data_IF_410467168702
#
_entry.id   IF_410467168702
#
_cell.length_a   1.000
_cell.length_b   1.000
_cell.length_c   1.000
_cell.angle_alpha   90.00
_cell.angle_beta   90.00
_cell.angle_gamma   90.00
#
_symmetry.space_group_name_H-M   'P 1'
#
loop_
_entity.id
_entity.type
_entity.pdbx_description
1 polymer ?
#
# COMPACT_ATOMS: atom_id res chain seq x y z
N UNK A 1 5.51 -23.45 -4.84
CA UNK A 1 6.52 -22.00 -4.99
C UNK A 1 5.25 -21.72 -6.07
N UNK A 2 5.57 -20.10 -5.55
CA UNK A 2 5.30 -19.03 -6.93
C UNK A 2 6.52 -18.50 -7.63
N UNK A 3 7.55 -19.19 -8.54
CA UNK A 3 8.96 -18.19 -8.99
C UNK A 3 7.70 -17.53 -10.41
N UNK A 4 8.36 -16.27 -9.82
CA UNK A 4 7.89 -14.98 -11.09
C UNK A 4 9.41 -13.77 -11.57
N UNK A 5 10.24 -14.83 -12.07
CA UNK A 5 11.48 -14.04 -12.28
C UNK A 5 11.17 -13.35 -13.56
N UNK A 6 10.28 -12.39 -14.30
CA UNK A 6 10.10 -11.88 -15.26
C UNK A 6 9.53 -10.38 -14.78
N UNK A 7 10.17 -9.53 -15.63
CA UNK A 7 8.97 -8.39 -15.08
C UNK A 7 8.21 -7.98 -16.00
N UNK A 8 7.25 -6.99 -16.13
CA UNK A 8 6.55 -6.71 -17.55
C UNK A 8 6.73 -5.43 -17.78
N UNK A 9 7.38 -5.54 -19.23
CA UNK A 9 8.04 -4.02 -19.73
C UNK A 9 7.97 -3.89 -20.97
N UNK A 10 6.87 -2.90 -21.49
CA UNK A 10 6.82 -2.84 -23.07
C UNK A 10 5.74 -3.92 -23.42
N UNK A 11 4.62 -4.55 -22.52
CA UNK A 11 3.91 -5.17 -23.02
C UNK A 11 4.26 -6.97 -23.34
N UNK A 12 5.23 -7.03 -22.80
CA UNK A 12 5.52 -8.44 -22.63
C UNK A 12 6.50 -8.54 -21.33
N UNK A 13 6.54 -9.90 -20.55
CA UNK A 13 7.34 -10.29 -19.74
C UNK A 13 9.15 -10.71 -20.18
N UNK A 14 9.54 -10.12 -19.76
CA UNK A 14 11.26 -10.18 -19.97
C UNK A 14 11.82 -10.58 -18.68
N UNK A 15 12.91 -10.92 -18.92
CA UNK A 15 13.97 -11.41 -17.98
C UNK A 15 14.88 -10.27 -17.17
N UNK A 16 15.43 -10.23 -16.15
CA UNK A 16 15.97 -9.03 -15.59
C UNK A 16 17.37 -9.80 -16.03
N UNK A 17 17.90 -8.16 -16.18
CA UNK A 17 19.16 -8.45 -15.95
C UNK A 17 20.20 -8.80 -15.18
N UNK A 18 19.77 -9.02 -14.12
CA UNK A 18 20.14 -9.88 -13.03
C UNK A 18 19.90 -11.10 -12.15
N UNK A 19 20.61 -12.13 -11.80
CA UNK A 19 20.13 -13.18 -11.78
C UNK A 19 20.46 -13.36 -9.93
N UNK A 20 19.87 -12.22 -9.43
CA UNK A 20 19.85 -12.07 -7.84
C UNK A 20 17.94 -11.92 -8.32
N UNK A 21 17.62 -12.79 -6.87
CA UNK A 21 16.18 -12.91 -6.57
C UNK A 21 15.73 -12.57 -5.44
N UNK A 22 14.48 -12.29 -5.10
CA UNK A 22 14.16 -12.17 -3.91
C UNK A 22 13.15 -12.75 -3.38
N UNK A 23 13.20 -13.52 -2.11
CA UNK A 23 12.57 -14.48 -1.34
C UNK A 23 11.15 -13.24 -1.13
N UNK A 24 10.12 -14.18 -1.60
CA UNK A 24 9.01 -13.47 -0.74
C UNK A 24 7.92 -14.52 -0.04
N UNK A 25 8.02 -14.05 1.27
CA UNK A 25 7.87 -14.56 2.83
C UNK A 25 6.40 -14.94 3.11
N UNK A 26 5.98 -15.86 3.34
CA UNK A 26 4.02 -15.72 4.37
C UNK A 26 4.68 -15.50 5.80
N UNK A 27 4.33 -14.35 6.09
CA UNK A 27 4.55 -14.12 7.39
C UNK A 27 3.35 -15.03 8.25
N UNK A 28 2.72 -15.53 8.15
CA UNK A 28 1.99 -16.72 8.98
C UNK A 28 2.88 -17.53 9.42
N UNK A 29 3.83 -18.31 8.05
CA UNK A 29 4.70 -19.27 8.89
C UNK A 29 6.19 -19.29 8.88
N UNK A 30 6.42 -18.24 8.01
CA UNK A 30 7.66 -17.79 7.68
C UNK A 30 8.29 -18.44 6.73
N UNK A 31 7.39 -19.04 6.12
CA UNK A 31 7.81 -20.01 4.80
C UNK A 31 7.84 -19.52 3.23
N UNK A 32 9.32 -19.67 2.58
CA UNK A 32 9.11 -19.07 1.16
C UNK A 32 8.37 -20.04 0.58
N UNK A 33 7.27 -19.02 -0.10
CA UNK A 33 6.21 -18.74 -1.19
C UNK A 33 6.57 -18.81 -2.70
N UNK A 34 8.05 -18.33 -3.14
CA UNK A 34 8.47 -18.07 -3.84
C UNK A 34 9.63 -17.66 -4.02
N UNK A 35 9.78 -16.62 -5.47
CA UNK A 35 10.55 -15.53 -5.76
C UNK A 35 10.50 -15.03 -7.14
N UNK A 36 11.10 -13.64 -6.61
CA UNK A 36 10.75 -12.77 -7.84
C UNK A 36 12.08 -12.16 -7.93
N UNK A 37 12.38 -11.48 -9.49
CA UNK A 37 13.48 -10.82 -9.58
C UNK A 37 13.90 -9.56 -9.16
N UNK A 38 15.39 -9.30 -8.38
CA UNK A 38 15.82 -8.32 -8.06
C UNK A 38 16.53 -7.35 -9.14
N UNK A 39 15.59 -6.36 -9.81
CA UNK A 39 16.06 -5.95 -10.54
C UNK A 39 16.99 -4.81 -10.46
N UNK A 40 17.52 -4.31 -11.75
CA UNK A 40 18.97 -3.37 -11.77
C UNK A 40 18.43 -1.64 -12.19
N UNK A 41 19.31 -0.69 -12.58
CA UNK A 41 19.16 0.41 -12.52
C UNK A 41 18.96 0.58 -14.64
N UNK A 42 19.71 -0.77 -14.96
CA UNK A 42 19.62 -1.05 -16.36
C UNK A 42 17.78 -1.29 -16.90
N UNK A 43 17.27 -2.70 -15.64
CA UNK A 43 15.79 -2.59 -16.09
C UNK A 43 15.24 -1.73 -16.08
N UNK A 44 15.34 -0.56 -15.25
CA UNK A 44 14.55 0.73 -14.75
C UNK A 44 14.67 1.48 -16.07
N UNK A 45 15.81 1.44 -16.85
CA UNK A 45 15.92 2.18 -17.11
C UNK A 45 15.41 1.96 -18.91
N UNK A 46 15.39 0.44 -18.98
CA UNK A 46 14.23 -0.07 -20.12
C UNK A 46 12.67 0.09 -20.19
N UNK A 47 12.30 -0.07 -18.59
CA UNK A 47 11.12 0.23 -18.19
C UNK A 47 10.58 1.88 -18.76
N UNK A 48 11.27 2.71 -17.93
CA UNK A 48 11.43 4.29 -18.45
C UNK A 48 11.35 4.35 -20.00
N UNK A 49 12.09 3.96 -20.80
CA UNK A 49 12.39 3.95 -22.22
C UNK A 49 10.68 3.77 -22.73
N UNK A 50 10.83 2.56 -22.07
CA UNK A 50 9.43 1.82 -22.71
C UNK A 50 7.83 2.74 -22.64
N UNK A 51 7.94 3.22 -21.35
CA UNK A 51 6.96 4.56 -20.93
C UNK A 51 7.07 5.61 -21.90
N UNK A 52 8.39 6.45 -21.79
CA UNK A 52 8.27 7.50 -22.83
C UNK A 52 7.89 7.40 -24.45
N UNK A 53 8.23 6.24 -25.20
CA UNK A 53 7.95 5.80 -26.29
C UNK A 53 6.05 5.91 -26.25
N UNK A 54 5.71 5.24 -25.61
CA UNK A 54 4.58 4.99 -25.49
C UNK A 54 3.38 6.32 -25.07
N UNK A 55 4.32 7.16 -24.39
CA UNK A 55 3.57 8.41 -24.07
C UNK A 55 3.50 9.58 -25.41
N UNK A 56 4.65 9.45 -26.19
CA UNK A 56 4.11 10.21 -27.55
C UNK A 56 3.15 9.87 -28.10
N UNK A 57 2.06 9.03 -28.12
CA UNK A 57 1.19 8.61 -28.75
C UNK A 57 0.15 8.90 -27.70
N UNK A 58 0.09 7.92 -26.22
CA UNK A 58 -1.09 7.94 -25.17
C UNK A 58 -1.47 9.46 -25.00
N UNK A 59 -0.45 9.94 -24.78
CA UNK A 59 -1.18 11.67 -24.05
C UNK A 59 -2.05 12.32 -24.75
N UNK A 60 -2.29 11.31 -26.49
CA UNK A 60 -3.49 12.36 -27.30
C UNK A 60 -4.38 11.33 -26.62
N UNK A 61 -4.20 9.81 -26.73
CA UNK A 61 -5.61 9.44 -26.01
C UNK A 61 -7.12 10.42 -25.96
N UNK A 62 -8.07 9.97 -26.34
CA UNK A 62 -9.47 10.58 -26.30
C UNK A 62 -9.72 10.57 -24.44
N UNK A 63 -10.80 11.01 -23.75
CA UNK A 63 -11.47 11.02 -22.79
C UNK A 63 -12.06 9.10 -22.96
N UNK A 64 -12.52 9.44 -23.88
CA UNK A 64 -13.51 8.10 -24.39
C UNK A 64 -12.53 6.79 -24.42
N UNK A 65 -11.42 6.55 -24.71
CA UNK A 65 -10.35 5.78 -25.26
C UNK A 65 -9.73 4.95 -23.48
N UNK A 66 -9.77 6.22 -22.85
CA UNK A 66 -9.20 6.10 -21.74
C UNK A 66 -10.13 5.52 -20.39
N UNK A 67 -11.87 5.70 -20.80
CA UNK A 67 -12.83 5.47 -20.02
C UNK A 67 -12.88 3.82 -20.21
N UNK A 68 -12.52 3.57 -21.70
CA UNK A 68 -12.67 2.33 -22.16
C UNK A 68 -11.49 1.12 -21.45
N UNK A 69 -10.91 1.38 -21.78
CA UNK A 69 -9.30 1.20 -20.78
C UNK A 69 -9.82 0.86 -19.57
N UNK A 70 -10.19 1.82 -18.85
CA UNK A 70 -10.17 1.21 -17.42
C UNK A 70 -11.93 0.43 -16.84
N UNK A 71 -12.80 0.46 -17.79
CA UNK A 71 -13.84 -0.48 -17.61
C UNK A 71 -13.41 -2.04 -17.99
N UNK A 72 -12.45 -1.83 -19.10
CA UNK A 72 -11.89 -4.06 -19.16
C UNK A 72 -10.87 -3.94 -18.22
N UNK A 73 -10.12 -3.22 -17.86
CA UNK A 73 -9.42 -3.27 -16.50
C UNK A 73 -10.36 -3.69 -15.14
N UNK A 74 -11.54 -3.07 -15.23
CA UNK A 74 -12.48 -3.56 -14.49
C UNK A 74 -13.05 -4.49 -14.51
N UNK A 75 -13.45 -5.61 -15.65
CA UNK A 75 -13.74 -6.21 -15.88
C UNK A 75 -12.83 -7.34 -15.64
N UNK A 76 -11.72 -7.24 -15.81
CA UNK A 76 -10.66 -8.09 -15.87
C UNK A 76 -9.87 -8.26 -14.26
N UNK A 77 -9.91 -7.02 -13.55
CA UNK A 77 -9.98 -7.71 -12.26
C UNK A 77 -11.57 -8.52 -11.34
N UNK A 78 -12.21 -8.15 -11.99
CA UNK A 78 -13.82 -8.68 -10.94
C UNK A 78 -13.16 -10.54 -11.60
N UNK A 79 -12.76 -10.91 -12.82
CA UNK A 79 -12.85 -12.39 -13.33
C UNK A 79 -11.33 -12.60 -12.67
N UNK A 80 -10.64 -11.81 -11.71
CA UNK A 80 -9.06 -12.88 -11.21
C UNK A 80 -9.56 -11.80 -9.84
N UNK A 81 -10.80 -11.52 -9.31
CA UNK A 81 -10.78 -10.89 -7.63
C UNK A 81 -10.57 -12.43 -6.68
N UNK A 82 -10.53 -13.50 -7.12
CA UNK A 82 -10.36 -14.32 -5.97
C UNK A 82 -8.87 -14.72 -5.78
N UNK A 83 -8.52 -14.43 -7.00
CA UNK A 83 -6.64 -14.87 -7.33
C UNK A 83 -5.75 -13.31 -6.11
N UNK A 84 -6.79 -12.13 -6.44
CA UNK A 84 -6.24 -10.90 -5.10
C UNK A 84 -6.37 -11.63 -3.78
N UNK A 85 -8.03 -12.16 -4.00
CA UNK A 85 -8.03 -12.29 -2.25
C UNK A 85 -6.34 -13.53 -1.82
N UNK A 86 -6.24 -14.03 -2.41
CA UNK A 86 -5.56 -15.26 -2.06
C UNK A 86 -4.36 -14.73 -2.10
N UNK A 87 -3.88 -13.50 -3.08
CA UNK A 87 -2.62 -13.32 -3.11
C UNK A 87 -2.38 -12.25 -1.93
N UNK A 88 -3.10 -11.86 -1.79
CA UNK A 88 -2.92 -10.78 -0.53
C UNK A 88 -2.61 -11.52 0.97
N UNK A 89 -3.31 -12.99 1.03
CA UNK A 89 -3.59 -13.62 2.24
C UNK A 89 -2.10 -14.67 2.40
N UNK A 90 -1.79 -14.28 1.47
CA UNK A 90 -0.33 -15.26 1.35
C UNK A 90 0.93 -14.58 1.62
N UNK A 91 1.03 -13.33 0.86
CA UNK A 91 2.22 -13.02 0.90
C UNK A 91 2.19 -11.59 1.78
N UNK A 92 1.27 -11.25 2.33
CA UNK A 92 0.98 -10.06 3.46
C UNK A 92 0.66 -10.83 4.62
N UNK A 93 -0.37 -11.55 4.60
CA UNK A 93 -0.87 -12.34 6.20
C UNK A 93 -1.91 -11.65 6.43
N UNK A 94 -2.75 -11.13 5.56
CA UNK A 94 -4.13 -10.44 5.85
C UNK A 94 -5.09 -11.50 5.72
N UNK A 95 -5.67 -11.29 7.31
CA UNK A 95 -6.80 -12.59 7.12
C UNK A 95 -7.61 -12.51 5.57
N UNK A 96 -8.32 -13.95 5.50
CA UNK A 96 -9.25 -14.37 4.24
C UNK A 96 -10.42 -13.31 3.97
N UNK A 97 -11.15 -12.88 5.63
CA UNK A 97 -11.99 -11.92 5.43
C UNK A 97 -11.63 -10.54 4.99
N UNK A 98 -10.69 -10.40 6.03
CA UNK A 98 -10.04 -8.56 5.40
C UNK A 98 -9.18 -8.59 3.84
N UNK A 99 -9.09 -9.25 3.96
CA UNK A 99 -8.81 -9.98 2.38
C UNK A 99 -9.39 -9.49 1.19
N UNK A 100 -11.02 -10.48 1.51
CA UNK A 100 -11.82 -10.33 0.43
C UNK A 100 -12.81 -9.07 0.50
N UNK A 101 -13.45 -8.74 2.20
CA UNK A 101 -14.01 -7.83 2.39
C UNK A 101 -13.33 -6.41 2.29
N UNK A 102 -12.17 -6.03 1.94
CA UNK A 102 -11.67 -4.98 1.95
C UNK A 102 -10.20 -4.34 1.29
N UNK A 103 -9.45 -5.70 1.45
CA UNK A 103 -7.76 -5.65 0.73
C UNK A 103 -8.39 -5.44 -0.59
N UNK A 104 -8.77 -6.46 -1.42
CA UNK A 104 -8.89 -6.39 -3.10
C UNK A 104 -10.23 -5.70 -3.91
N UNK A 105 -11.10 -5.25 -2.58
CA UNK A 105 -12.15 -4.76 -2.75
C UNK A 105 -11.87 -3.44 -2.97
N UNK A 106 -10.90 -2.58 -2.31
CA UNK A 106 -10.54 -1.03 -2.07
C UNK A 106 -9.78 -1.06 -3.39
N UNK A 107 -8.82 -2.58 -4.08
CA UNK A 107 -8.66 -1.97 -5.56
C UNK A 107 -8.91 -1.73 -6.47
N UNK A 108 -10.40 -2.13 -6.93
CA UNK A 108 -11.78 -2.31 -7.70
C UNK A 108 -12.23 -0.97 -7.31
N UNK A 109 -12.55 -0.65 -5.95
CA UNK A 109 -13.35 0.61 -6.02
C UNK A 109 -12.82 1.62 -6.34
N UNK A 110 -11.09 2.02 -5.92
CA UNK A 110 -10.02 3.30 -6.70
C UNK A 110 -10.48 3.05 -7.94
N UNK A 111 -10.28 1.87 -9.01
CA UNK A 111 -10.67 2.22 -10.51
C UNK A 111 -11.99 2.85 -10.59
N UNK A 112 -12.74 2.16 -10.38
CA UNK A 112 -14.43 2.89 -10.23
C UNK A 112 -14.84 4.60 -10.21
N UNK A 113 -14.11 4.50 -8.57
CA UNK A 113 -13.94 6.61 -8.52
C UNK A 113 -13.26 6.61 -9.57
N UNK A 114 -12.22 6.23 -10.15
CA UNK A 114 -11.49 7.30 -11.23
C UNK A 114 -12.37 7.03 -12.03
N UNK A 115 -12.74 5.77 -12.53
CA UNK A 115 -13.40 6.24 -13.86
C UNK A 115 -15.15 7.11 -13.55
N UNK A 116 -15.96 7.19 -12.42
CA UNK A 116 -16.71 7.82 -12.39
C UNK A 116 -16.50 9.51 -12.24
N UNK A 117 -14.66 10.01 -11.52
CA UNK A 117 -14.12 11.04 -11.86
C UNK A 117 -13.54 11.67 -12.88
N UNK A 118 -13.25 10.93 -14.19
CA UNK A 118 -12.98 10.83 -15.08
C UNK A 118 -13.74 11.23 -16.26
N UNK A 119 -15.31 10.44 -16.58
CA UNK A 119 -16.90 10.58 -16.89
C UNK A 119 -16.90 12.37 -17.05
N UNK A 120 -16.62 12.58 -15.47
CA UNK A 120 -17.30 13.97 -15.48
C UNK A 120 -16.60 15.28 -15.11
N UNK A 121 -14.65 14.69 -15.76
CA UNK A 121 -13.95 15.94 -15.51
C UNK A 121 -13.68 16.34 -17.30
N UNK A 122 -13.45 17.94 -16.91
CA UNK A 122 -12.81 18.63 -18.03
C UNK A 122 -11.51 19.29 -17.65
N UNK A 123 -10.72 18.43 -19.30
CA UNK A 123 -9.21 18.37 -19.54
C UNK A 123 -9.33 20.38 -20.01
N UNK A 124 -10.09 20.87 -20.49
CA UNK A 124 -10.25 21.83 -21.32
C UNK A 124 -11.39 22.96 -20.26
N UNK A 125 -11.06 24.00 -20.16
CA UNK A 125 -12.12 25.23 -19.52
C UNK A 125 -12.08 26.57 -20.14
N UNK A 126 -13.30 26.96 -20.63
CA UNK A 126 -12.79 28.74 -20.97
C UNK A 126 -13.26 29.49 -19.19
N UNK A 127 -12.28 30.41 -19.24
CA UNK A 127 -12.10 31.01 -18.35
C UNK A 127 -11.58 32.55 -19.01
N UNK A 128 -13.34 32.88 -18.80
CA UNK A 128 -13.18 34.71 -19.66
C UNK A 128 -12.64 34.66 -21.14
N UNK A 129 -11.32 35.13 -21.18
CA UNK A 129 -10.79 35.56 -22.50
C UNK A 129 -9.40 34.76 -22.78
N UNK A 130 -9.52 33.30 -21.79
CA UNK A 130 -8.39 31.84 -22.12
C UNK A 130 -9.40 30.57 -21.84
N UNK A 131 -8.43 29.80 -22.51
CA UNK A 131 -9.03 28.59 -22.24
C UNK A 131 -7.74 27.90 -21.12
N UNK A 132 -8.41 27.27 -20.35
CA UNK A 132 -7.05 26.50 -19.13
C UNK A 132 -7.52 25.21 -19.92
N UNK A 133 -6.17 24.65 -20.47
CA UNK A 133 -6.00 23.07 -20.60
C UNK A 133 -4.87 22.28 -19.35
N UNK A 134 -5.19 21.29 -18.86
CA UNK A 134 -4.84 20.22 -18.44
C UNK A 134 -4.26 19.15 -19.35
N UNK A 135 -2.78 19.08 -19.19
CA UNK A 135 -2.17 17.86 -20.19
C UNK A 135 -1.23 17.17 -19.06
N UNK A 136 -1.22 15.81 -19.84
CA UNK A 136 -0.54 14.76 -19.17
C UNK A 136 0.66 14.81 -18.85
N UNK A 137 1.18 15.08 -17.68
CA UNK A 137 3.13 15.34 -17.08
C UNK A 137 3.78 14.49 -17.55
N UNK A 138 3.74 13.45 -18.24
CA UNK A 138 4.21 12.80 -18.95
C UNK A 138 4.46 11.01 -18.14
N UNK A 139 6.10 10.81 -17.74
CA UNK A 139 6.00 9.27 -17.14
C UNK A 139 5.82 9.56 -15.89
N UNK A 140 5.19 8.86 -15.18
CA UNK A 140 5.05 8.65 -13.66
C UNK A 140 5.66 7.49 -12.99
N UNK A 141 6.96 7.63 -12.47
CA UNK A 141 7.28 6.89 -11.28
C UNK A 141 6.34 6.39 -10.45
N UNK A 142 6.43 5.23 -10.17
CA UNK A 142 5.59 4.53 -8.69
C UNK A 142 6.03 4.07 -7.72
N UNK A 143 6.48 3.98 -6.49
CA UNK A 143 6.48 3.11 -5.64
C UNK A 143 5.76 2.92 -4.64
N UNK A 144 5.43 1.99 -3.99
CA UNK A 144 4.04 1.29 -3.41
C UNK A 144 4.60 0.29 -2.03
N UNK A 145 3.87 0.67 -0.87
CA UNK A 145 4.07 0.07 0.51
C UNK A 145 3.20 -1.45 0.29
N UNK A 146 3.83 -2.67 1.14
CA UNK A 146 3.02 -3.96 1.55
C UNK A 146 1.97 -3.68 1.94
N UNK A 147 1.54 -3.01 2.75
CA UNK A 147 0.55 -2.86 4.07
C UNK A 147 -1.16 -2.72 3.44
N UNK A 148 -1.13 -2.22 2.45
CA UNK A 148 -2.30 -2.30 1.61
C UNK A 148 -2.10 -2.66 0.22
N UNK A 149 -1.52 -3.62 -0.57
CA UNK A 149 -0.95 -3.94 -2.15
C UNK A 149 -1.91 -3.06 -2.86
N UNK A 150 -3.76 -3.61 -2.89
CA UNK A 150 -4.26 -3.07 -3.64
C UNK A 150 -4.88 -1.84 -3.82
N UNK A 151 -4.61 -1.47 -3.04
CA UNK A 151 -5.44 -0.18 -2.85
C UNK A 151 -4.41 1.14 -3.13
N UNK A 152 -2.96 0.59 -2.78
CA UNK A 152 -1.90 1.73 -2.99
C UNK A 152 -1.48 1.68 -4.05
N UNK A 153 -2.06 0.52 -5.11
CA UNK A 153 -1.34 0.49 -6.58
C UNK A 153 -3.06 1.12 -7.22
N UNK A 154 -3.60 0.97 -6.75
CA UNK A 154 -4.99 0.97 -8.05
C UNK A 154 -4.69 2.97 -7.88
N UNK A 155 -4.98 2.97 -6.57
CA UNK A 155 -4.84 4.65 -6.20
C UNK A 155 -3.92 5.20 -7.34
N UNK A 156 -2.63 5.00 -7.62
CA UNK A 156 -2.05 5.41 -8.37
C UNK A 156 -2.16 5.23 -10.00
N UNK A 157 -1.80 4.03 -10.30
CA UNK A 157 -2.36 3.44 -11.97
C UNK A 157 -3.52 3.77 -12.47
N UNK A 158 -4.70 4.03 -11.81
CA UNK A 158 -5.69 4.43 -12.43
C UNK A 158 -5.95 5.67 -12.48
N UNK A 159 -5.08 6.22 -12.01
CA UNK A 159 -5.36 8.48 -11.97
C UNK A 159 -4.02 8.67 -12.95
N UNK A 160 -2.94 7.74 -13.03
CA UNK A 160 -2.11 8.11 -14.05
C UNK A 160 -2.60 7.69 -16.06
N UNK A 161 -3.53 6.39 -15.74
CA UNK A 161 -4.32 6.21 -16.61
C UNK A 161 -5.40 7.42 -17.53
N UNK A 162 -5.85 7.39 -16.40
CA UNK A 162 -7.20 8.73 -16.72
C UNK A 162 -6.58 9.96 -16.86
N UNK A 163 -5.37 9.67 -16.62
CA UNK A 163 -4.83 11.84 -16.48
C UNK A 163 -4.29 11.07 -18.07
N UNK A 164 -3.64 10.22 -18.85
CA UNK A 164 -2.96 9.91 -20.26
C UNK A 164 -2.15 9.85 -19.94
N UNK A 165 -1.16 9.71 -18.60
CA UNK A 165 0.02 9.09 -18.33
C UNK A 165 0.35 8.04 -18.39
N UNK A 166 1.73 7.71 -18.86
CA UNK A 166 2.32 6.23 -19.07
C UNK A 166 3.15 5.98 -17.94
N UNK A 167 3.44 4.85 -17.14
CA UNK A 167 3.51 4.46 -16.01
C UNK A 167 4.86 3.66 -15.85
N UNK A 168 5.68 3.64 -14.72
CA UNK A 168 6.67 2.50 -14.03
C UNK A 168 6.27 2.37 -12.95
N UNK A 169 5.67 0.74 -12.39
CA UNK A 169 5.37 0.67 -10.94
C UNK A 169 6.56 -0.26 -10.26
N UNK A 170 7.30 0.53 -9.24
CA UNK A 170 7.76 -0.71 -8.58
C UNK A 170 7.21 -0.95 -7.25
N UNK A 171 6.19 -2.15 -7.15
CA UNK A 171 5.62 -2.44 -5.81
C UNK A 171 6.44 -2.96 -4.75
N UNK A 172 6.30 -2.75 -3.07
CA UNK A 172 7.07 -3.82 -2.08
C UNK A 172 7.60 -4.72 -2.47
N UNK A 173 8.96 -5.33 -2.57
CA UNK A 173 9.39 -6.71 -2.22
C UNK A 173 8.80 -7.38 -1.29
N UNK A 174 7.77 -7.07 -0.08
CA UNK A 174 7.11 -8.25 0.96
C UNK A 174 6.03 -8.59 0.02
N UNK A 175 5.47 -7.34 -0.76
CA UNK A 175 3.91 -8.26 -1.44
C UNK A 175 4.47 -7.48 -2.78
N UNK A 176 5.38 -8.14 -4.02
CA UNK A 176 5.01 -8.13 -4.99
C UNK A 176 3.96 -8.97 -5.70
N UNK A 177 3.80 -9.70 -5.79
CA UNK A 177 2.89 -10.79 -6.37
C UNK A 177 1.71 -9.62 -6.72
N UNK A 178 0.81 -9.37 -5.98
CA UNK A 178 -0.13 -8.41 -6.40
C UNK A 178 0.22 -7.40 -7.06
N UNK A 179 1.39 -6.84 -7.26
CA UNK A 179 1.60 -6.02 -8.86
C UNK A 179 1.48 -6.54 -10.18
N UNK A 180 2.52 -7.71 -9.90
CA UNK A 180 2.27 -8.84 -10.94
C UNK A 180 1.08 -9.46 -11.23
N UNK A 181 0.13 -9.48 -10.17
CA UNK A 181 -1.60 -9.92 -10.99
C UNK A 181 -2.02 -9.08 -11.61
N UNK A 182 -1.72 -7.62 -10.87
CA UNK A 182 -2.12 -6.36 -11.63
C UNK A 182 -1.97 -6.24 -13.31
N UNK A 183 -0.57 -6.32 -13.23
CA UNK A 183 0.21 -6.58 -14.44
C UNK A 183 -0.41 -7.56 -15.52
N UNK A 184 -0.82 -8.54 -15.09
CA UNK A 184 -1.69 -9.80 -15.96
C UNK A 184 -2.85 -9.18 -16.42
N UNK A 185 -3.44 -8.10 -15.00
CA UNK A 185 -5.28 -8.23 -15.54
C UNK A 185 -5.02 -6.95 -16.66
N UNK A 186 -3.86 -6.34 -16.59
CA UNK A 186 -3.52 -5.29 -17.89
C UNK A 186 -3.65 -5.26 -19.08
N UNK A 187 -2.22 -6.48 -19.01
CA UNK A 187 -2.31 -7.09 -19.99
C UNK A 187 -3.63 -7.70 -21.14
N UNK A 188 -4.23 -8.47 -19.94
CA UNK A 188 -5.73 -9.20 -20.62
C UNK A 188 -6.90 -8.33 -21.20
N UNK A 189 -6.87 -6.56 -20.27
CA UNK A 189 -7.77 -5.80 -20.74
C UNK A 189 -7.28 -5.10 -21.90
N UNK A 190 -6.48 -5.40 -22.17
CA UNK A 190 -5.88 -4.87 -23.48
C UNK A 190 -5.25 -3.11 -23.41
N UNK A 191 -4.38 -2.87 -22.44
CA UNK A 191 -3.99 -1.53 -22.02
C UNK A 191 -2.34 -1.69 -23.06
N UNK A 192 -1.98 -0.86 -23.92
CA UNK A 192 -1.30 -0.91 -25.18
C UNK A 192 -0.10 -0.92 -24.45
N UNK A 193 1.08 -1.53 -25.25
CA UNK A 193 1.94 -1.63 -25.01
C UNK A 193 2.61 -0.32 -24.52
N UNK A 194 4.02 -0.42 -23.29
CA UNK A 194 4.53 0.21 -22.49
C UNK A 194 3.62 1.44 -21.97
N UNK A 195 2.12 1.28 -21.77
CA UNK A 195 2.20 2.19 -20.93
C UNK A 195 1.62 1.96 -19.37
N UNK A 196 1.99 1.07 -19.14
CA UNK A 196 2.42 0.08 -17.72
C UNK A 196 3.30 -0.65 -17.77
N UNK A 197 4.27 -0.20 -16.51
CA UNK A 197 5.29 -1.80 -16.74
C UNK A 197 5.65 -1.55 -15.29
N UNK A 198 6.53 -2.40 -15.44
CA UNK A 198 6.23 -3.10 -14.05
C UNK A 198 7.86 -3.79 -13.73
N UNK A 199 8.36 -3.28 -12.17
CA UNK A 199 10.33 -3.73 -12.14
C UNK A 199 10.30 -4.25 -11.20
N UNK A 200 10.29 -5.20 -10.30
CA UNK A 200 10.42 -5.44 -8.97
C UNK A 200 11.69 -5.14 -8.47
N UNK A 201 12.27 -5.38 -7.09
CA UNK A 201 13.74 -4.79 -6.63
C UNK A 201 13.59 -4.18 -5.42
N UNK A 202 14.41 -3.81 -4.88
CA UNK A 202 14.68 -3.07 -3.54
C UNK A 202 14.50 -1.83 -3.87
N UNK A 203 14.15 -1.10 -2.94
CA UNK A 203 13.94 0.24 -2.68
C UNK A 203 15.59 0.87 -3.20
N UNK A 204 16.73 1.12 -2.56
CA UNK A 204 17.86 1.53 -2.42
C UNK A 204 18.34 1.46 -4.25
N UNK A 205 17.83 0.66 -4.94
CA UNK A 205 18.28 0.09 -6.15
C UNK A 205 17.70 0.57 -7.10
N UNK A 206 16.60 -0.17 -7.28
CA UNK A 206 15.19 0.08 -8.45
C UNK A 206 14.67 1.83 -8.05
N UNK A 207 14.29 1.65 -6.83
CA UNK A 207 13.63 3.12 -6.23
C UNK A 207 14.21 3.91 -6.40
N UNK A 208 15.77 4.15 -6.09
CA UNK A 208 16.26 5.33 -6.36
C UNK A 208 16.83 5.57 -7.51
N UNK A 209 16.86 4.37 -9.08
CA UNK A 209 17.22 4.39 -9.91
C UNK A 209 15.63 5.37 -10.69
N UNK A 210 14.73 4.76 -10.31
CA UNK A 210 13.54 5.56 -10.64
C UNK A 210 13.39 6.94 -10.49
N UNK A 211 13.77 7.28 -9.84
CA UNK A 211 13.36 8.27 -8.56
C UNK A 211 14.54 9.54 -9.17
N UNK A 212 15.77 9.18 -9.59
CA UNK A 212 16.80 9.93 -10.29
C UNK A 212 16.72 9.84 -11.86
N UNK A 213 15.67 9.26 -12.63
CA UNK A 213 15.46 9.08 -13.92
C UNK A 213 15.11 10.12 -14.64
N UNK A 214 16.06 10.70 -15.51
CA UNK A 214 15.87 12.48 -15.89
C UNK A 214 14.26 12.44 -17.18
N UNK A 215 14.06 11.26 -17.20
CA UNK A 215 12.75 10.96 -18.22
C UNK A 215 11.66 10.33 -17.64
N UNK A 216 11.55 10.83 -16.30
CA UNK A 216 10.32 10.46 -15.28
C UNK A 216 10.12 11.77 -14.70
N UNK A 217 8.88 12.41 -15.27
CA UNK A 217 8.38 13.73 -14.70
C UNK A 217 7.51 13.70 -13.28
N UNK A 218 7.58 12.55 -13.03
CA UNK A 218 6.80 12.66 -11.40
C UNK A 218 6.90 11.54 -10.47
N UNK A 219 7.45 11.84 -10.04
CA UNK A 219 7.16 10.88 -8.72
C UNK A 219 5.93 10.74 -7.89
N UNK A 220 5.12 9.21 -7.75
CA UNK A 220 4.39 8.89 -6.63
C UNK A 220 4.43 7.58 -5.70
N UNK A 221 4.96 8.50 -4.56
CA UNK A 221 5.22 7.40 -3.54
C UNK A 221 4.42 7.65 -2.47
N UNK A 222 4.65 5.89 -1.88
CA UNK A 222 3.82 5.89 -0.65
C UNK A 222 4.87 4.99 0.26
N UNK A 223 4.94 5.42 1.58
CA UNK A 223 5.79 4.58 2.23
C UNK A 223 6.34 5.51 3.09
N UNK A 224 7.57 4.92 3.98
CA UNK A 224 8.30 5.41 5.26
C UNK A 224 8.39 6.71 5.36
N UNK A 225 8.51 8.02 6.19
CA UNK A 225 9.42 9.05 5.78
C UNK A 225 11.03 9.08 5.62
N UNK A 226 11.31 8.32 6.58
CA UNK A 226 12.93 8.11 5.55
C UNK A 226 13.08 7.76 4.34
N UNK A 227 12.36 6.66 3.44
CA UNK A 227 12.10 6.70 2.26
C UNK A 227 11.55 7.98 1.46
N UNK A 228 10.78 8.52 1.89
CA UNK A 228 10.13 9.56 1.25
C UNK A 228 10.85 10.71 0.92
N UNK A 229 11.66 11.26 1.85
CA UNK A 229 12.88 12.15 1.98
C UNK A 229 14.01 11.90 0.66
N UNK A 230 14.53 10.35 0.56
CA UNK A 230 15.31 10.04 -0.55
C UNK A 230 14.29 10.17 -1.55
N UNK A 231 13.09 9.49 -1.55
CA UNK A 231 12.64 9.62 -3.22
C UNK A 231 13.10 11.19 -3.65
N UNK A 232 12.20 12.50 -2.30
CA UNK A 232 12.38 13.80 -2.59
C UNK A 232 13.66 13.92 -3.36
N UNK A 233 14.51 14.08 -2.26
CA UNK A 233 16.27 14.19 -2.51
C UNK A 233 16.37 13.73 -4.01
N UNK A 234 16.44 12.72 -4.48
CA UNK A 234 17.12 12.45 -5.96
C UNK A 234 15.67 12.87 -6.82
N UNK A 235 14.72 13.03 -6.75
CA UNK A 235 13.65 13.81 -7.62
C UNK A 235 14.55 15.51 -7.69
N UNK A 236 15.05 15.53 -6.52
CA UNK A 236 14.98 17.27 -6.98
C UNK A 236 16.52 17.34 -8.14
N UNK A 237 16.73 16.64 -8.39
CA UNK A 237 18.18 16.99 -9.37
C UNK A 237 17.41 17.13 -11.28
N UNK A 238 16.19 16.81 -11.06
CA UNK A 238 15.54 17.08 -12.41
C UNK A 238 14.35 17.86 -12.17
N UNK A 239 13.76 18.48 -10.61
CA UNK A 239 12.88 19.36 -10.74
C UNK A 239 11.75 18.51 -10.87
N UNK A 240 11.48 17.53 -11.03
CA UNK A 240 10.65 16.61 -11.26
C UNK A 240 9.45 16.71 -10.12
N UNK A 241 7.82 16.57 -9.94
CA UNK A 241 6.68 16.78 -9.32
C UNK A 241 6.99 15.56 -9.09
N UNK A 242 7.28 15.42 -7.42
CA UNK A 242 7.03 14.35 -6.38
C UNK A 242 5.56 14.63 -5.24
N UNK A 243 4.88 13.42 -5.48
CA UNK A 243 3.35 13.04 -4.49
C UNK A 243 4.27 12.24 -3.50
N UNK A 244 3.36 12.47 -2.39
CA UNK A 244 4.05 11.49 -0.91
C UNK A 244 3.05 11.45 -0.04
N UNK A 245 2.66 10.07 0.26
CA UNK A 245 2.21 9.25 1.37
C UNK A 245 2.80 8.98 2.48
N UNK A 246 2.57 9.08 3.60
CA UNK A 246 4.26 8.80 4.34
C UNK A 246 3.24 8.03 5.49
N UNK A 247 4.09 7.58 6.62
CA UNK A 247 3.18 6.75 7.82
C UNK A 247 2.95 8.48 8.71
N UNK A 248 1.74 8.21 9.65
CA UNK A 248 1.48 8.89 10.61
C UNK A 248 0.62 8.48 11.76
N UNK A 249 0.76 9.59 12.82
CA UNK A 249 0.20 8.66 14.33
C UNK A 249 -1.37 9.32 14.63
N UNK A 250 -2.46 8.89 13.53
CA UNK A 250 -3.33 9.71 13.67
C UNK A 250 -4.13 9.18 15.45
N UNK A 251 -4.92 10.63 15.22
CA UNK A 251 -5.20 10.46 16.61
C UNK A 251 -7.31 10.45 16.53
N UNK A 252 -7.60 9.71 17.60
CA UNK A 252 -8.57 8.86 17.93
C UNK A 252 -9.24 10.38 18.67
N UNK A 253 -10.25 10.98 18.51
CA UNK A 253 -10.28 11.86 20.01
C UNK A 253 -11.98 11.57 20.37
N UNK A 254 -12.23 11.45 21.62
CA UNK A 254 -13.29 11.16 21.76
C UNK A 254 -14.07 12.48 22.65
N UNK A 255 -14.89 12.85 22.31
CA UNK A 255 -15.14 14.01 23.59
C UNK A 255 -16.06 14.07 24.41
N UNK A 256 -16.40 14.80 25.52
CA UNK A 256 -16.63 14.89 26.55
C UNK A 256 -18.31 14.47 26.84
N UNK A 257 -19.40 14.53 25.63
CA UNK A 257 -20.45 15.02 25.10
C UNK A 257 -21.08 13.66 24.50
N UNK A 258 -19.77 12.58 24.06
CA UNK A 258 -20.21 11.43 23.44
C UNK A 258 -21.25 10.53 23.83
N UNK A 259 -22.47 10.53 22.87
CA UNK A 259 -23.58 9.51 23.32
C UNK A 259 -23.45 8.28 23.61
N UNK A 260 -22.35 7.23 23.56
CA UNK A 260 -21.66 6.15 23.83
C UNK A 260 -20.36 6.08 23.78
N UNK A 261 -19.86 5.89 24.59
CA UNK A 261 -18.66 5.97 25.28
C UNK A 261 -17.72 4.94 25.05
N UNK A 262 -18.72 3.71 25.39
CA UNK A 262 -18.12 2.04 25.06
C UNK A 262 -18.08 2.40 23.60
N UNK A 263 -19.14 2.16 22.96
CA UNK A 263 -19.25 1.90 21.44
C UNK A 263 -17.73 2.71 20.51
N UNK A 264 -17.73 4.30 21.13
CA UNK A 264 -16.82 5.04 20.56
C UNK A 264 -15.41 4.25 20.68
N UNK A 265 -14.91 3.92 21.70
CA UNK A 265 -13.81 3.25 22.48
C UNK A 265 -13.64 2.12 21.60
N UNK A 266 -14.32 1.35 21.95
CA UNK A 266 -14.40 0.02 20.74
C UNK A 266 -14.03 0.21 19.89
N UNK A 267 -14.76 0.71 18.79
CA UNK A 267 -15.00 1.30 17.63
C UNK A 267 -13.41 1.81 17.33
N UNK A 268 -12.69 2.68 17.97
CA UNK A 268 -11.62 3.12 17.65
C UNK A 268 -10.51 2.38 18.00
N UNK A 269 -10.80 1.51 18.97
CA UNK A 269 -9.59 0.50 19.35
C UNK A 269 -9.84 -0.78 18.46
N UNK A 270 -10.87 -1.17 17.62
CA UNK A 270 -11.15 -1.95 16.99
C UNK A 270 -10.19 -1.79 15.24
N UNK A 271 -10.52 -0.28 15.34
CA UNK A 271 -10.15 0.10 13.52
C UNK A 271 -8.80 0.47 13.83
N UNK A 272 -8.03 0.71 15.31
CA UNK A 272 -6.65 0.74 15.07
C UNK A 272 -5.92 -0.95 14.88
N UNK A 273 -6.65 -1.70 15.62
CA UNK A 273 -6.13 -3.26 15.52
C UNK A 273 -6.13 -3.45 14.03
N UNK A 274 -7.93 -2.89 13.42
CA UNK A 274 -7.17 -3.56 11.81
C UNK A 274 -6.25 -3.89 11.19
N UNK A 275 -6.14 -5.16 10.17
CA UNK A 275 -4.69 -5.08 9.40
C UNK A 275 -3.25 -5.34 10.34
N UNK A 276 -3.93 -5.56 11.85
CA UNK A 276 -3.06 -6.07 12.35
C UNK A 276 -1.79 -4.32 12.96
N UNK A 277 -2.73 -3.51 12.77
CA UNK A 277 -2.36 -1.78 13.13
C UNK A 277 -1.40 -1.62 11.81
N UNK A 278 -1.18 -2.35 10.79
CA UNK A 278 -0.49 -1.75 9.80
C UNK A 278 -1.11 -0.91 8.59
N UNK A 279 -1.02 0.41 9.46
CA UNK A 279 -2.05 1.65 8.17
C UNK A 279 -1.68 2.74 8.42
N UNK A 280 -1.59 3.44 7.62
CA UNK A 280 -1.11 4.95 7.77
C UNK A 280 -1.65 5.48 8.67
N UNK A 281 -2.91 5.45 8.44
CA UNK A 281 -4.29 6.50 8.62
C UNK A 281 -4.68 5.64 10.79
N UNK A 282 -3.74 4.47 10.59
CA UNK A 282 -4.89 3.50 12.17
C UNK A 282 -4.87 4.89 13.19
N UNK A 283 -5.93 4.99 13.72
CA UNK A 283 -5.85 5.82 14.87
C UNK A 283 -4.90 5.31 15.95
N UNK A 284 -3.92 4.92 16.21
CA UNK A 284 -3.23 4.56 17.09
C UNK A 284 -2.48 5.10 18.32
N UNK A 285 -3.21 7.08 18.74
CA UNK A 285 -3.45 7.75 19.85
C UNK A 285 -5.02 7.74 19.99
N UNK A 286 -5.69 7.34 21.36
CA UNK A 286 -6.61 8.06 21.59
C UNK A 286 -6.97 9.05 22.41
N UNK A 287 -7.13 10.12 22.10
CA UNK A 287 -7.41 11.45 23.34
C UNK A 287 -9.01 11.35 23.43
N UNK A 288 -8.66 11.27 25.06
CA UNK A 288 -10.10 11.37 26.05
C UNK A 288 -9.88 11.83 27.03
N UNK A 289 -11.09 12.71 27.73
CA UNK A 289 -11.35 13.53 28.64
C UNK A 289 -10.71 12.85 30.04
N UNK A 290 -9.97 13.37 30.66
CA UNK A 290 -9.75 12.74 32.02
C UNK A 290 -11.28 12.34 32.59
N UNK A 291 -12.25 13.21 32.46
CA UNK A 291 -14.09 12.18 32.94
C UNK A 291 -13.80 10.83 32.36
N UNK A 292 -13.88 10.97 31.62
CA UNK A 292 -14.26 9.39 30.41
C UNK A 292 -13.10 8.30 30.76
N UNK A 293 -11.59 9.04 31.14
CA UNK A 293 -10.36 8.25 31.01
C UNK A 293 -10.37 6.42 31.32
N UNK A 294 -10.93 6.54 32.93
CA UNK A 294 -10.76 5.69 33.27
C UNK A 294 -11.86 4.11 32.60
N UNK A 295 -12.38 4.43 32.25
CA UNK A 295 -13.87 3.71 31.73
C UNK A 295 -13.36 3.37 29.97
N UNK A 296 -12.55 4.53 29.78
CA UNK A 296 -12.22 4.47 28.04
C UNK A 296 -11.14 3.56 28.22
N UNK A 297 -10.21 3.63 29.03
CA UNK A 297 -8.90 2.51 29.40
C UNK A 297 -9.92 0.87 29.42
N UNK A 298 -10.38 0.91 30.02
CA UNK A 298 -10.79 -0.51 30.94
C UNK A 298 -11.94 -0.97 29.05
N UNK A 299 -12.52 0.08 28.33
CA UNK A 299 -12.85 -0.46 27.77
C UNK A 299 -11.99 -0.81 26.14
N UNK A 300 -10.85 -0.18 26.31
CA UNK A 300 -9.97 -0.75 25.21
C UNK A 300 -8.89 -1.41 25.74
N UNK A 301 -8.95 -2.05 26.61
CA UNK A 301 -8.27 -2.99 27.57
C UNK A 301 -8.85 -4.12 27.19
N UNK A 302 -10.07 -4.42 27.29
CA UNK A 302 -11.61 -5.44 27.13
C UNK A 302 -11.49 -5.73 25.43
N UNK A 303 -11.14 -4.77 24.69
CA UNK A 303 -11.51 -4.87 23.10
C UNK A 303 -10.22 -5.42 22.65
N UNK A 304 -9.26 -4.81 23.30
CA UNK A 304 -7.86 -6.10 22.83
C UNK A 304 -7.72 -7.31 23.44
N UNK A 305 -8.12 -7.37 24.22
CA UNK A 305 -8.30 -8.95 24.69
C UNK A 305 -9.19 -9.86 24.03
N UNK A 306 -10.09 -9.34 23.58
CA UNK A 306 -11.18 -9.56 22.64
C UNK A 306 -10.89 -9.87 21.46
N UNK A 307 -9.79 -9.61 20.88
CA UNK A 307 -9.58 -9.45 19.18
C UNK A 307 -8.52 -10.44 18.94
N UNK A 308 -9.20 -11.55 18.51
CA UNK A 308 -8.73 -12.83 18.00
C UNK A 308 -7.56 -12.62 16.91
N UNK A 309 -6.58 -12.94 17.42
CA UNK A 309 -4.82 -13.08 16.15
C UNK A 309 -4.79 -14.94 15.99
N UNK A 310 -4.87 -15.12 14.67
CA UNK A 310 -4.00 -16.26 14.21
C UNK A 310 -3.81 -16.75 12.92
N UNK A 311 -4.17 -17.62 12.30
CA UNK A 311 -3.79 -17.67 10.94
C UNK A 311 -4.52 -17.12 9.94
N UNK A 312 -4.33 -16.76 8.76
CA UNK A 312 -5.32 -15.87 7.99
C UNK A 312 -6.36 -16.70 7.44
N UNK A 313 -6.19 -17.80 7.45
CA UNK A 313 -7.03 -18.87 6.73
C UNK A 313 -7.96 -19.36 7.24
N UNK A 314 -7.75 -18.73 8.71
CA UNK A 314 -9.20 -18.94 10.24
C UNK A 314 -9.53 -18.06 10.54
N UNK A 315 -10.53 -18.33 11.26
CA UNK A 315 -11.27 -17.50 11.70
C UNK A 315 -10.99 -16.01 13.16
N UNK A 316 -9.85 -15.79 12.58
CA UNK A 316 -9.39 -14.68 12.92
C UNK A 316 -9.48 -13.31 12.65
N UNK A 317 -9.60 -12.59 13.81
CA UNK A 317 -9.80 -11.06 13.26
C UNK A 317 -8.62 -10.37 12.82
N UNK A 318 -7.67 -10.62 13.54
CA UNK A 318 -5.86 -9.78 12.90
C UNK A 318 -5.59 -11.42 12.34
N UNK A 319 -4.50 -11.20 11.63
CA UNK A 319 -3.35 -11.94 11.32
C UNK A 319 -1.70 -11.38 11.62
N UNK A 320 -0.77 -12.41 11.32
CA UNK A 320 0.77 -11.71 11.35
C UNK A 320 0.81 -10.18 10.76
N UNK A 321 2.23 -9.94 11.62
CA UNK A 321 2.95 -8.44 10.99
C UNK A 321 3.36 -8.75 9.76
N UNK A 322 3.98 -8.58 8.37
CA UNK A 322 4.13 -8.55 7.20
C UNK A 322 5.03 -9.25 7.06
N UNK A 323 5.85 -8.68 7.98
CA UNK A 323 7.61 -8.99 7.83
C UNK A 323 8.28 -9.44 9.27
N UNK A 324 9.48 -9.77 9.22
CA UNK A 324 10.20 -10.10 10.43
C UNK A 324 10.81 -8.46 11.04
N UNK A 325 11.17 -7.61 10.22
CA UNK A 325 11.84 -6.57 10.57
C UNK A 325 11.10 -5.44 11.30
N UNK A 326 9.18 -5.76 10.87
CA UNK A 326 8.48 -4.60 11.50
C UNK A 326 7.88 -5.49 12.55
N UNK A 327 7.98 -6.94 12.78
CA UNK A 327 7.65 -7.44 13.81
C UNK A 327 8.54 -7.16 15.27
N UNK A 328 9.76 -7.34 14.59
CA UNK A 328 10.82 -7.32 16.00
C UNK A 328 10.88 -5.68 16.13
N UNK A 329 10.96 -4.74 14.96
CA UNK A 329 10.79 -3.58 15.49
C UNK A 329 9.92 -3.06 16.69
N UNK A 330 8.22 -3.76 16.22
CA UNK A 330 7.07 -3.58 17.21
C UNK A 330 7.33 -4.00 18.34
N UNK A 331 7.43 -5.25 18.43
CA UNK A 331 7.95 -6.09 19.97
C UNK A 331 9.04 -4.77 20.82
N UNK A 332 9.95 -4.56 20.32
CA UNK A 332 11.11 -3.37 20.65
C UNK A 332 10.60 -2.09 20.92
N UNK A 333 9.31 -1.54 20.27
CA UNK A 333 8.78 -0.25 20.52
C UNK A 333 7.70 -0.67 21.87
N UNK A 334 7.09 -1.82 22.05
CA UNK A 334 6.46 -1.82 23.20
C UNK A 334 7.16 -2.08 24.16
N UNK A 335 8.82 -2.95 24.41
CA UNK A 335 9.55 -2.99 25.31
C UNK A 335 9.52 -1.32 25.63
N UNK A 336 10.14 -0.48 24.69
CA UNK A 336 10.46 0.81 25.21
C UNK A 336 9.06 1.21 25.68
N UNK A 337 8.30 1.46 25.26
CA UNK A 337 6.78 1.89 25.75
C UNK A 337 6.93 1.53 27.13
N UNK A 338 6.98 0.32 27.83
CA UNK A 338 7.10 -0.37 28.94
C UNK A 338 8.38 0.49 30.08
N UNK A 339 9.53 0.30 29.48
CA UNK A 339 10.62 1.41 30.02
C UNK A 339 10.05 2.81 30.15
N UNK A 340 9.96 3.48 29.24
CA UNK A 340 9.68 4.80 29.88
C UNK A 340 8.47 5.45 30.65
N UNK A 341 7.47 4.09 31.35
CA UNK A 341 6.61 4.05 32.64
C UNK A 341 5.54 4.01 31.75
N UNK A 342 4.99 4.09 30.46
CA UNK A 342 3.76 3.81 30.09
C UNK A 342 2.76 2.28 30.94
N UNK A 343 2.14 2.40 30.83
CA UNK A 343 0.83 1.46 31.88
C UNK A 343 0.51 0.52 30.73
N UNK A 344 0.99 -0.92 30.46
CA UNK A 344 0.43 -1.88 29.82
C UNK A 344 -0.88 -1.92 30.49
N UNK A 345 -1.75 -2.17 29.95
CA UNK A 345 -3.19 -2.72 30.04
C UNK A 345 -3.87 -3.70 29.28
N UNK A 346 -3.31 -4.00 28.14
CA UNK A 346 -3.55 -5.36 27.62
C UNK A 346 -2.12 -5.55 26.43
N UNK A 347 -2.46 -6.89 25.85
CA UNK A 347 -1.09 -7.06 24.83
C UNK A 347 0.58 -7.48 25.95
N UNK A 348 1.29 -7.07 25.18
CA UNK A 348 2.68 -7.36 25.34
C UNK A 348 3.59 -7.78 24.17
N UNK A 349 4.70 -8.43 24.60
CA UNK A 349 5.59 -8.80 23.94
C UNK A 349 5.52 -9.98 23.45
N UNK A 350 4.97 -10.75 24.53
CA UNK A 350 4.83 -12.42 24.47
C UNK A 350 3.69 -12.84 23.10
N UNK A 351 4.23 -13.90 22.27
CA UNK A 351 3.30 -14.48 21.36
C UNK A 351 1.62 -14.72 21.82
N UNK A 352 1.40 -14.51 20.86
CA UNK A 352 -0.69 -14.93 20.99
C UNK A 352 -0.21 -16.42 21.24
N UNK A 353 -1.50 -16.98 22.29
CA UNK A 353 -1.37 -18.29 22.26
C UNK A 353 -1.73 -19.22 21.19
N UNK A 354 -1.48 -20.36 20.24
CA UNK A 354 -1.23 -20.81 19.15
C UNK A 354 -0.27 -20.67 18.24
N UNK A 355 -0.18 -19.39 18.56
CA UNK A 355 1.03 -18.59 17.11
C UNK A 355 2.35 -18.74 17.66
N UNK A 356 3.05 -19.86 17.77
CA UNK A 356 4.25 -20.46 18.05
C UNK A 356 5.23 -20.08 16.74
N UNK A 357 4.74 -20.06 15.19
CA UNK A 357 5.23 -19.84 14.26
C UNK A 357 4.39 -18.54 13.73
N UNK A 358 5.44 -17.92 12.61
CA UNK A 358 5.10 -16.81 12.44
C UNK A 358 5.43 -14.90 13.13
N UNK A 359 4.69 -14.03 12.56
CA UNK A 359 5.27 -12.75 13.09
C UNK A 359 3.67 -12.39 13.64
N UNK A 360 3.55 -13.05 14.56
CA UNK A 360 2.25 -12.78 15.24
C UNK A 360 2.56 -11.71 16.29
N UNK A 361 1.75 -10.87 16.84
CA UNK A 361 1.98 -9.73 17.59
C UNK A 361 0.43 -9.65 18.61
N UNK A 362 0.11 -9.79 19.87
CA UNK A 362 -1.01 -9.50 20.58
C UNK A 362 -1.53 -7.93 20.53
N UNK A 363 -2.28 -7.73 20.63
CA UNK A 363 -3.67 -6.13 20.44
C UNK A 363 -2.86 -5.38 21.30
N UNK A 364 -1.95 -4.61 21.28
CA UNK A 364 -1.49 -4.28 22.70
C UNK A 364 -1.84 -2.59 23.14
N UNK A 365 -2.13 -2.43 24.21
CA UNK A 365 -3.19 -0.94 24.84
C UNK A 365 -1.98 -0.55 25.66
N UNK A 366 -1.69 1.15 25.66
CA UNK A 366 -0.93 1.50 26.87
C UNK A 366 -1.79 2.99 27.38
N UNK A 367 -1.80 2.80 28.98
CA UNK A 367 -2.17 4.02 29.39
C UNK A 367 -1.25 4.52 30.13
N UNK A 368 -1.76 6.03 30.42
CA UNK A 368 -0.86 7.02 30.89
C UNK A 368 0.11 7.10 30.17
N UNK A 369 0.26 7.32 29.09
CA UNK A 369 1.34 7.92 28.35
C UNK A 369 1.43 9.62 28.21
N UNK A 370 2.58 9.96 28.14
CA UNK A 370 3.06 11.41 28.12
C UNK A 370 3.17 11.73 26.83
N UNK A 371 3.70 13.35 26.84
CA UNK A 371 4.29 13.80 25.05
C UNK A 371 5.71 13.30 24.82
N UNK A 372 6.30 13.54 25.78
CA UNK A 372 7.84 12.72 26.26
C UNK A 372 8.03 11.56 25.81
N UNK A 373 7.25 10.50 25.81
CA UNK A 373 7.73 8.89 25.23
C UNK A 373 7.60 9.09 24.18
N UNK A 374 8.61 8.03 23.68
CA UNK A 374 9.02 7.70 21.92
C UNK A 374 7.71 7.70 20.76
#
# INVERSE_FOLDING_TARGET
MKDKLDFYINGQWVQSESSETIEVINPANEKIIGHVAAGTKEDINKAVIAASNAFQTFQYSSKDDRIELLNNIIAEYENRYQDFVDTITEEMGSPIWLSSAAQAKTGIKNINETLDALKEYDFEKAEGDYILIKEPIGVVGMITPWNWPMNQITTKVSAALAAGCTMVLKPSEISPYCGMLLAEVFDKAGVPDGIFNLVNGYGPIVGAALSEHKDVAMMSFTGSTRAGIAVAQASATSVKRVHQELGGKSSNIILDDVADLEKSVKGGAGHCFLNSGQSCNAPTKMLVSSKNYDQAVEVAALTAKNTTVGDPHGEFRIGPIANKVQYEKILRLIELGIEEGATLVAGGVEKPEGCDQGYYVQPTVFANVTTDMT
#
